data_IF_245361193806
#
_entry.id   IF_245361193806
#
_cell.length_a   1.000
_cell.length_b   1.000
_cell.length_c   1.000
_cell.angle_alpha   90.00
_cell.angle_beta   90.00
_cell.angle_gamma   90.00
#
_symmetry.space_group_name_H-M   'P 1'
#
loop_
_entity.id
_entity.type
_entity.pdbx_description
1 polymer ?
#
# COMPACT_ATOMS: atom_id res chain seq x y z
N UNK A 1 -10.42 10.35 3.84
CA UNK A 1 -10.70 10.32 2.13
C UNK A 1 -9.95 11.16 1.46
N UNK A 2 -9.85 10.77 -0.02
CA UNK A 2 -9.02 11.91 -0.40
C UNK A 2 -10.32 12.11 -1.32
N UNK A 3 -10.63 13.64 -1.94
CA UNK A 3 -11.37 13.49 -3.01
C UNK A 3 -10.56 12.90 -4.07
N UNK A 4 -11.21 12.49 -5.56
CA UNK A 4 -10.79 12.13 -6.57
C UNK A 4 -12.13 10.83 -6.55
N UNK A 5 -11.53 10.12 -8.09
CA UNK A 5 -12.26 8.41 -8.53
C UNK A 5 -11.89 7.56 -8.17
N UNK A 6 -12.75 6.70 -7.11
CA UNK A 6 -12.78 5.23 -6.79
C UNK A 6 -13.07 3.94 -7.64
N UNK A 7 -11.95 3.44 -7.61
CA UNK A 7 -12.52 2.38 -8.65
C UNK A 7 -12.32 1.12 -7.76
N UNK A 8 -12.82 -0.22 -7.78
CA UNK A 8 -12.52 -1.37 -7.38
C UNK A 8 -13.06 -2.22 -9.11
N UNK A 9 -12.09 -3.11 -9.26
CA UNK A 9 -12.19 -4.32 -10.15
C UNK A 9 -11.46 -5.58 -9.52
N UNK A 10 -12.22 -6.80 -10.42
CA UNK A 10 -11.67 -8.19 -10.37
C UNK A 10 -11.34 -8.81 -11.58
N UNK A 11 -10.07 -8.94 -11.62
CA UNK A 11 -9.54 -9.65 -12.59
C UNK A 11 -9.13 -11.21 -12.27
N UNK A 12 -9.44 -12.04 -13.04
CA UNK A 12 -9.09 -13.31 -13.16
C UNK A 12 -7.90 -13.74 -12.86
N UNK A 13 -7.50 -14.73 -11.83
CA UNK A 13 -5.90 -15.06 -11.92
C UNK A 13 -5.78 -16.26 -12.83
N UNK A 14 -4.76 -15.50 -14.08
CA UNK A 14 -4.66 -16.01 -15.10
C UNK A 14 -2.84 -15.50 -15.41
N UNK A 15 -2.02 -16.28 -15.92
CA UNK A 15 -0.68 -15.93 -16.73
C UNK A 15 -0.79 -14.07 -16.75
N UNK A 16 0.36 -13.51 -16.59
CA UNK A 16 0.55 -12.03 -16.58
C UNK A 16 -0.06 -11.11 -16.12
N UNK A 17 -1.08 -11.23 -15.33
CA UNK A 17 -1.84 -10.87 -13.90
C UNK A 17 -1.03 -9.94 -13.18
N UNK A 18 0.04 -10.64 -12.63
CA UNK A 18 0.78 -9.49 -11.89
C UNK A 18 1.63 -8.49 -12.11
N UNK A 19 2.27 -8.81 -13.51
CA UNK A 19 2.73 -7.71 -14.28
C UNK A 19 1.80 -6.52 -14.98
N UNK A 20 0.48 -7.44 -15.34
CA UNK A 20 -0.38 -6.37 -15.57
C UNK A 20 -0.81 -5.19 -14.36
N UNK A 21 -1.05 -5.68 -13.21
CA UNK A 21 -1.48 -5.12 -12.10
C UNK A 21 -0.30 -4.24 -11.45
N UNK A 22 1.12 -4.88 -11.70
CA UNK A 22 2.28 -4.07 -11.22
C UNK A 22 2.30 -2.79 -12.29
N UNK A 23 2.48 -2.66 -13.53
CA UNK A 23 1.88 -1.25 -14.78
C UNK A 23 0.75 -0.49 -14.43
N UNK A 24 -0.18 -1.31 -13.84
CA UNK A 24 -1.24 -0.30 -12.92
C UNK A 24 -1.39 0.43 -11.92
N UNK A 25 -0.82 -0.24 -10.97
CA UNK A 25 0.21 0.71 -9.85
C UNK A 25 0.97 1.99 -10.43
N UNK A 26 1.66 1.51 -10.86
CA UNK A 26 2.77 2.30 -11.52
C UNK A 26 1.80 3.30 -12.20
N UNK A 27 0.81 3.81 -12.78
CA UNK A 27 0.37 4.19 -13.25
C UNK A 27 -1.00 5.20 -12.71
N UNK A 28 -1.70 4.31 -11.34
CA UNK A 28 -1.84 5.15 -10.48
C UNK A 28 -1.44 5.83 -9.78
N UNK A 29 -0.01 5.46 -9.18
CA UNK A 29 1.24 6.38 -9.03
C UNK A 29 1.17 7.52 -9.67
N UNK A 30 1.48 7.41 -10.79
CA UNK A 30 1.89 8.74 -11.54
C UNK A 30 0.89 9.73 -11.82
N UNK A 31 -0.50 9.56 -11.38
CA UNK A 31 -1.62 10.73 -11.20
C UNK A 31 -2.03 10.60 -10.00
N UNK A 32 -0.98 10.68 -8.77
CA UNK A 32 -1.08 10.75 -7.54
C UNK A 32 -2.08 9.53 -6.68
N UNK A 33 -2.43 8.84 -7.43
CA UNK A 33 -3.77 8.00 -6.81
C UNK A 33 -2.63 6.58 -5.79
N UNK A 34 -3.73 6.12 -5.11
CA UNK A 34 -3.22 4.99 -4.15
C UNK A 34 -3.91 3.64 -4.73
N UNK A 35 -3.36 2.65 -3.86
CA UNK A 35 -4.07 1.21 -3.48
C UNK A 35 -4.54 1.09 -2.05
N UNK A 36 -5.67 0.56 -1.59
CA UNK A 36 -6.47 0.54 -0.58
C UNK A 36 -5.55 -1.17 0.48
N UNK A 37 -5.73 -0.89 1.49
CA UNK A 37 -4.97 -1.79 2.24
C UNK A 37 -5.33 -3.07 2.73
N UNK A 38 -6.92 -2.78 2.94
CA UNK A 38 -7.96 -3.95 3.22
C UNK A 38 -8.34 -4.44 2.24
N UNK A 39 -7.51 -4.48 0.76
CA UNK A 39 -7.89 -4.72 -0.88
C UNK A 39 -6.18 -5.03 -1.45
N UNK A 40 -4.91 -4.23 -0.68
CA UNK A 40 -3.69 -5.38 -0.38
C UNK A 40 -3.52 -6.31 0.03
N UNK A 41 -2.19 -7.16 -1.19
CA UNK A 41 -1.48 -8.23 -0.87
C UNK A 41 -0.26 -8.69 -1.31
N UNK A 42 -0.18 -7.15 -2.21
CA UNK A 42 0.92 -7.32 -3.29
C UNK A 42 1.79 -6.42 -3.50
N UNK A 43 1.59 -4.77 -3.30
CA UNK A 43 2.28 -4.16 -3.62
C UNK A 43 3.53 -4.11 -2.81
N UNK A 44 4.74 -3.04 -3.17
CA UNK A 44 6.11 -3.24 -2.89
C UNK A 44 5.84 -2.06 -1.39
N UNK A 45 7.00 -2.07 -0.10
CA UNK A 45 6.80 -1.10 0.42
C UNK A 45 7.85 0.19 -0.13
N UNK A 46 8.43 0.46 -1.28
CA UNK A 46 8.89 1.19 -1.40
C UNK A 46 7.36 1.89 -2.25
N UNK A 47 6.87 1.47 -3.42
CA UNK A 47 5.40 1.82 -3.76
C UNK A 47 4.43 2.82 -3.20
N UNK A 48 4.14 1.75 -1.74
CA UNK A 48 3.31 2.30 -0.76
C UNK A 48 3.54 2.97 0.02
N UNK A 49 4.80 3.20 0.13
CA UNK A 49 5.55 4.53 0.75
C UNK A 49 4.90 5.93 0.17
N UNK A 50 5.98 5.51 -1.19
CA UNK A 50 5.43 6.62 -2.08
C UNK A 50 3.91 7.27 -2.26
N UNK A 51 2.74 6.45 -1.99
CA UNK A 51 1.29 6.38 -2.39
C UNK A 51 1.06 7.52 -1.13
N UNK A 52 1.68 7.13 0.08
CA UNK A 52 1.28 7.90 1.40
C UNK A 52 1.90 8.67 1.85
N UNK A 53 2.35 9.79 1.11
CA UNK A 53 3.28 11.05 1.85
C UNK A 53 3.44 11.38 3.14
N UNK A 54 2.23 10.74 4.34
CA UNK A 54 2.41 11.06 5.43
C UNK A 54 2.83 9.69 6.50
N UNK A 55 3.15 8.98 5.81
CA UNK A 55 3.69 7.45 5.86
C UNK A 55 4.62 7.48 7.60
N UNK A 56 5.97 8.41 7.22
CA UNK A 56 6.89 8.24 8.35
C UNK A 56 6.18 9.33 9.08
N UNK A 57 5.14 10.30 9.22
CA UNK A 57 4.57 10.65 10.60
C UNK A 57 3.89 9.79 11.11
N UNK A 58 3.05 8.97 10.52
CA UNK A 58 2.20 7.82 11.45
C UNK A 58 2.93 6.41 11.63
N UNK A 59 4.37 6.13 11.11
CA UNK A 59 5.30 5.02 11.53
C UNK A 59 5.87 5.94 12.78
N UNK A 60 6.26 7.19 13.24
CA UNK A 60 6.71 7.70 14.03
C UNK A 60 5.49 7.66 15.32
N UNK A 61 4.57 7.76 14.78
CA UNK A 61 3.13 8.25 16.02
C UNK A 61 2.94 6.44 16.73
N UNK A 62 3.23 5.70 15.15
CA UNK A 62 3.01 3.91 16.06
C UNK A 62 4.17 3.53 16.68
N UNK A 63 5.78 4.13 16.19
CA UNK A 63 6.76 4.13 17.44
C UNK A 63 6.97 4.77 18.79
N UNK A 64 6.27 5.65 18.66
CA UNK A 64 5.71 6.32 20.24
C UNK A 64 5.04 5.26 21.10
N UNK A 65 3.58 4.63 20.30
CA UNK A 65 2.42 4.27 21.36
C UNK A 65 3.45 2.64 21.27
N UNK A 66 4.01 1.71 20.78
CA UNK A 66 4.30 0.43 20.44
C UNK A 66 5.85 0.39 20.03
N UNK A 67 7.20 0.65 21.03
CA UNK A 67 8.53 0.72 21.09
C UNK A 67 8.76 -0.58 20.63
N UNK A 68 8.39 -1.61 20.90
CA UNK A 68 8.77 -3.14 20.97
C UNK A 68 8.08 -3.93 19.74
N UNK A 69 6.77 -3.22 19.27
CA UNK A 69 6.53 -3.89 17.94
C UNK A 69 5.69 -4.91 18.38
N UNK A 70 5.09 -4.99 19.45
CA UNK A 70 4.22 -6.37 20.22
C UNK A 70 3.00 -5.96 19.09
N UNK A 71 3.16 -5.44 18.29
CA UNK A 71 1.59 -5.25 17.49
C UNK A 71 2.07 -5.75 16.01
N UNK A 72 2.06 -6.33 14.85
CA UNK A 72 2.73 -6.40 14.51
C UNK A 72 1.59 -7.49 13.50
N UNK A 73 1.91 -7.46 11.75
CA UNK A 73 1.40 -8.21 11.26
C UNK A 73 1.89 -8.69 9.99
N UNK A 74 1.50 -9.31 8.97
CA UNK A 74 2.43 -9.81 7.72
C UNK A 74 2.60 -8.63 6.61
N UNK A 75 1.36 -7.75 6.59
CA UNK A 75 1.20 -6.94 5.52
C UNK A 75 2.33 -5.44 6.72
N UNK A 76 1.92 -5.29 7.63
CA UNK A 76 3.27 -4.86 8.47
C UNK A 76 4.34 -4.82 8.42
N UNK A 77 4.95 -6.01 8.03
CA UNK A 77 6.56 -6.52 7.58
C UNK A 77 6.32 -6.40 6.34
N UNK A 78 5.65 -6.76 5.42
CA UNK A 78 5.65 -6.29 3.84
C UNK A 78 5.93 -5.06 3.26
N UNK A 79 4.88 -3.96 4.59
CA UNK A 79 5.31 -2.38 3.93
C UNK A 79 5.92 -1.64 4.31
N UNK A 80 7.11 -2.83 5.70
CA UNK A 80 7.98 -1.80 6.42
C UNK A 80 7.04 -0.70 7.25
N UNK A 81 6.35 -1.46 7.89
CA UNK A 81 5.45 -0.45 8.56
C UNK A 81 5.94 -0.20 9.98
N UNK A 82 6.81 -1.29 10.84
CA UNK A 82 7.44 -1.65 11.93
C UNK A 82 8.39 -0.67 12.45
#
# INVERSE_FOLDING_TARGET
PMQGWNVALDFPNRPGVNEFLNELDKRAMEFGGRVYTAKDSRVSAESFHKMYPRIDEWIATRRKADPNGVFASDMARRLELL
#
